data_IF_780252783109
#
_entry.id   IF_780252783109
#
_cell.length_a   1.000
_cell.length_b   1.000
_cell.length_c   1.000
_cell.angle_alpha   90.00
_cell.angle_beta   90.00
_cell.angle_gamma   90.00
#
_symmetry.space_group_name_H-M   'P 1'
#
loop_
_entity.id
_entity.type
_entity.pdbx_description
1 polymer ?
#
# COMPACT_ATOMS: atom_id res chain seq x y z
N UNK A 1 37.87 -26.44 65.41
CA UNK A 1 37.64 -24.58 64.99
C UNK A 1 39.42 -24.37 64.81
N UNK A 2 39.27 -24.60 63.19
CA UNK A 2 38.40 -24.24 62.07
C UNK A 2 39.25 -23.76 61.63
N UNK A 3 39.60 -24.30 60.27
CA UNK A 3 40.31 -24.16 58.82
C UNK A 3 40.19 -23.20 58.14
N UNK A 4 40.62 -22.11 57.55
CA UNK A 4 40.57 -20.99 56.92
C UNK A 4 41.62 -21.06 55.85
N UNK A 5 41.26 -20.75 54.50
CA UNK A 5 42.13 -20.75 53.59
C UNK A 5 41.52 -20.16 52.56
N UNK A 6 41.65 -19.09 52.33
CA UNK A 6 41.01 -18.03 50.80
C UNK A 6 41.52 -18.91 49.93
N UNK A 7 40.20 -19.00 48.99
CA UNK A 7 40.60 -19.34 47.39
C UNK A 7 39.47 -18.13 46.91
N UNK A 8 40.23 -17.43 45.75
CA UNK A 8 39.91 -16.54 45.25
C UNK A 8 39.50 -16.87 44.11
N UNK A 9 38.28 -16.85 43.22
CA UNK A 9 37.91 -17.48 41.89
C UNK A 9 37.49 -16.26 41.51
N UNK A 10 38.26 -15.56 40.51
CA UNK A 10 37.55 -14.58 39.51
C UNK A 10 36.74 -15.10 38.62
N UNK A 11 35.18 -14.27 38.86
CA UNK A 11 34.57 -14.45 38.25
C UNK A 11 34.16 -13.18 36.60
N UNK A 12 35.03 -13.81 35.62
CA UNK A 12 35.21 -13.38 34.53
C UNK A 12 34.10 -13.37 33.35
N UNK A 13 32.99 -12.39 33.84
CA UNK A 13 31.41 -12.33 33.06
C UNK A 13 32.43 -11.68 31.50
N UNK A 14 32.17 -13.16 30.95
CA UNK A 14 31.94 -13.23 29.48
C UNK A 14 30.84 -12.36 29.20
N UNK A 15 31.27 -11.27 27.76
CA UNK A 15 30.14 -10.27 27.61
C UNK A 15 29.29 -10.75 26.78
N UNK A 16 28.45 -10.15 26.92
CA UNK A 16 26.91 -9.80 26.14
C UNK A 16 26.81 -9.16 24.86
N UNK A 17 26.90 -9.96 23.34
CA UNK A 17 26.29 -9.31 22.29
C UNK A 17 25.27 -9.33 22.07
N UNK A 18 23.93 -8.77 22.32
CA UNK A 18 22.87 -8.59 22.06
C UNK A 18 21.99 -7.23 21.72
N UNK A 19 23.11 -6.20 21.68
CA UNK A 19 22.75 -4.48 22.03
C UNK A 19 22.15 -4.25 20.55
N UNK A 20 22.62 -4.88 19.59
CA UNK A 20 22.49 -4.29 18.18
C UNK A 20 21.06 -5.20 17.67
N UNK A 21 20.90 -6.05 17.63
CA UNK A 21 19.51 -6.84 16.84
C UNK A 21 18.08 -6.04 17.57
N UNK A 22 18.12 -6.34 18.99
CA UNK A 22 16.71 -5.54 19.89
C UNK A 22 16.80 -3.88 19.30
N UNK A 23 17.49 -3.56 19.12
CA UNK A 23 17.60 -1.94 18.31
C UNK A 23 17.06 -2.28 17.19
N UNK A 24 17.41 -2.28 16.40
CA UNK A 24 16.76 -2.59 14.99
C UNK A 24 15.51 -3.12 14.69
N UNK A 25 14.61 -4.32 15.69
CA UNK A 25 13.81 -4.92 15.66
C UNK A 25 12.53 -3.77 16.01
N UNK A 26 13.03 -3.22 17.39
CA UNK A 26 12.51 -1.88 18.03
C UNK A 26 12.02 -1.23 16.76
N UNK A 27 13.05 -0.52 16.02
CA UNK A 27 12.87 0.83 15.04
C UNK A 27 11.79 0.15 14.26
N UNK A 28 12.45 -0.84 13.81
CA UNK A 28 11.25 -1.92 12.96
C UNK A 28 9.69 -1.49 13.38
N UNK A 29 9.87 -1.82 14.04
CA UNK A 29 8.04 -1.72 14.68
C UNK A 29 7.53 -0.76 14.65
N UNK A 30 8.48 -0.11 15.16
CA UNK A 30 8.05 1.48 15.37
C UNK A 30 7.24 2.53 13.93
N UNK A 31 8.69 1.78 12.95
CA UNK A 31 8.44 2.18 11.72
C UNK A 31 6.99 1.77 10.99
N UNK A 32 6.68 0.77 11.12
CA UNK A 32 5.38 -0.17 11.03
C UNK A 32 4.35 0.27 11.21
N UNK A 33 4.38 0.31 12.55
CA UNK A 33 3.15 1.31 13.71
C UNK A 33 2.78 2.73 12.72
N UNK A 34 3.86 3.53 12.64
CA UNK A 34 3.50 5.10 12.08
C UNK A 34 2.91 4.59 10.57
N UNK A 35 3.73 4.05 9.72
CA UNK A 35 3.28 3.62 8.68
C UNK A 35 1.36 3.11 8.90
N UNK A 36 0.95 2.20 9.67
CA UNK A 36 -0.50 1.89 10.17
C UNK A 36 -1.22 2.75 10.53
N UNK A 37 -0.80 3.51 11.61
CA UNK A 37 -1.53 4.84 12.09
C UNK A 37 -1.71 6.03 11.03
N UNK A 38 -1.13 5.96 10.44
CA UNK A 38 -1.35 7.15 8.67
C UNK A 38 -2.31 6.43 7.75
N UNK A 39 -1.98 5.00 7.53
CA UNK A 39 -2.76 4.43 6.77
C UNK A 39 -4.22 4.57 7.31
N UNK A 40 -4.30 4.45 8.45
CA UNK A 40 -5.56 3.95 9.40
C UNK A 40 -6.31 5.43 9.45
N UNK A 41 -5.69 6.43 9.58
CA UNK A 41 -6.29 8.05 9.50
C UNK A 41 -6.52 8.60 7.49
N UNK A 42 -6.19 8.22 6.88
CA UNK A 42 -6.14 8.39 5.05
C UNK A 42 -7.70 7.56 5.57
N UNK A 43 -7.61 6.02 5.37
CA UNK A 43 -8.66 5.12 5.81
C UNK A 43 -10.03 5.87 6.47
N UNK A 44 -9.82 6.59 7.63
CA UNK A 44 -10.85 7.67 8.33
C UNK A 44 -11.24 8.53 7.41
N UNK A 45 -10.79 9.38 7.21
CA UNK A 45 -10.90 10.69 6.13
C UNK A 45 -11.63 10.12 5.05
N UNK A 46 -10.98 8.97 4.18
CA UNK A 46 -11.55 8.90 2.67
C UNK A 46 -12.99 7.99 2.91
N UNK A 47 -13.14 7.60 4.03
CA UNK A 47 -14.28 6.79 3.93
C UNK A 47 -15.76 7.40 4.76
N UNK A 48 -15.64 8.65 5.03
CA UNK A 48 -16.63 9.40 6.00
C UNK A 48 -17.78 9.10 4.54
N UNK A 49 -18.96 9.32 5.86
CA UNK A 49 -20.04 8.24 5.00
C UNK A 49 -20.43 9.66 4.28
N UNK A 50 -21.41 10.22 3.02
CA UNK A 50 -22.23 10.77 2.22
C UNK A 50 -24.20 10.64 2.29
N UNK A 51 -24.34 11.61 2.97
CA UNK A 51 -25.54 11.53 3.32
C UNK A 51 -26.63 11.13 2.04
N UNK A 52 -27.33 10.41 2.26
CA UNK A 52 -27.94 9.51 1.03
C UNK A 52 -29.77 9.64 1.36
N UNK A 53 -30.27 10.50 0.12
CA UNK A 53 -31.96 10.92 0.14
C UNK A 53 -32.60 9.14 -0.53
N UNK A 54 -33.87 8.96 -0.37
CA UNK A 54 -34.60 8.24 -0.96
C UNK A 54 -35.22 8.59 -2.67
N UNK A 55 -34.57 7.99 -3.31
CA UNK A 55 -35.25 8.36 -4.88
C UNK A 55 -36.66 8.43 -5.14
N UNK A 56 -37.12 9.54 -5.50
CA UNK A 56 -38.52 9.61 -5.98
C UNK A 56 -38.64 9.70 -7.49
N UNK A 57 -39.60 9.19 -7.94
CA UNK A 57 -40.19 9.12 -9.25
C UNK A 57 -39.43 10.57 -10.19
N UNK A 58 -39.86 11.63 -9.61
CA UNK A 58 -39.65 13.20 -10.04
C UNK A 58 -38.03 13.70 -10.08
N UNK A 59 -37.23 13.08 -9.33
CA UNK A 59 -35.91 13.63 -9.21
C UNK A 59 -35.01 13.01 -10.30
N UNK A 60 -34.58 14.34 -10.67
CA UNK A 60 -33.49 14.04 -11.97
C UNK A 60 -32.21 13.79 -11.11
N UNK A 61 -31.88 12.37 -12.04
CA UNK A 61 -30.61 11.78 -11.19
C UNK A 61 -29.90 11.49 -12.30
N UNK A 62 -28.69 11.18 -11.87
CA UNK A 62 -27.62 10.77 -13.47
C UNK A 62 -27.41 9.76 -12.67
N UNK A 63 -27.33 8.43 -13.61
CA UNK A 63 -27.05 6.83 -13.28
C UNK A 63 -25.87 6.27 -13.38
N UNK A 64 -24.58 5.86 -12.74
CA UNK A 64 -23.28 5.79 -12.62
C UNK A 64 -23.70 4.05 -13.07
N UNK A 65 -23.14 3.67 -13.78
CA UNK A 65 -22.88 1.95 -14.38
C UNK A 65 -21.81 2.06 -15.04
N UNK A 66 -20.96 0.73 -14.75
CA UNK A 66 -21.13 -0.57 -13.05
C UNK A 66 -20.07 0.30 -12.21
N UNK A 67 -21.07 0.51 -11.59
CA UNK A 67 -21.54 1.06 -9.74
C UNK A 67 -20.55 2.19 -10.18
N UNK A 68 -20.25 2.46 -8.73
CA UNK A 68 -19.51 4.16 -8.50
C UNK A 68 -18.09 4.47 -9.42
N UNK A 69 -17.29 3.31 -9.72
CA UNK A 69 -15.97 3.25 -9.82
C UNK A 69 -15.36 2.59 -11.10
N UNK A 70 -14.53 2.81 -11.53
CA UNK A 70 -14.13 2.28 -12.90
C UNK A 70 -12.79 1.36 -12.58
N UNK A 71 -11.83 0.51 -12.87
CA UNK A 71 -11.35 -0.46 -13.07
C UNK A 71 -10.17 0.42 -12.88
N UNK A 72 -8.57 -0.25 -11.71
CA UNK A 72 -7.51 0.63 -11.61
C UNK A 72 -7.43 0.75 -10.26
N UNK A 73 -7.34 0.04 -9.09
CA UNK A 73 -7.48 0.57 -8.23
C UNK A 73 -5.61 0.41 -7.93
N UNK A 74 -4.53 1.47 -8.06
CA UNK A 74 -3.53 1.48 -7.91
C UNK A 74 -2.74 2.38 -6.47
N UNK A 75 -1.64 1.07 -6.07
CA UNK A 75 -1.17 2.06 -4.52
C UNK A 75 -0.54 3.56 -5.19
N UNK A 76 -0.79 4.20 -4.50
CA UNK A 76 -0.75 6.00 -4.59
C UNK A 76 1.13 5.83 -4.85
N UNK A 77 1.99 6.59 -5.25
CA UNK A 77 3.17 6.84 -4.76
C UNK A 77 3.15 7.59 -3.83
N UNK A 78 2.57 7.47 -2.90
CA UNK A 78 2.95 8.02 -1.44
C UNK A 78 4.05 9.35 -1.35
N UNK A 79 5.02 9.08 -1.83
CA UNK A 79 6.16 10.65 -1.95
C UNK A 79 6.01 11.19 -2.84
N UNK A 80 5.50 11.43 -3.47
CA UNK A 80 4.87 12.22 -4.92
C UNK A 80 3.79 12.45 -5.21
N UNK A 81 2.43 11.59 -5.11
CA UNK A 81 1.40 12.05 -5.33
C UNK A 81 0.68 13.09 -4.85
N UNK A 82 -0.27 14.18 -5.90
CA UNK A 82 -0.88 15.45 -4.90
C UNK A 82 -2.58 14.77 -5.37
N UNK A 83 -3.26 14.31 -3.92
CA UNK A 83 -4.72 14.13 -4.90
C UNK A 83 -5.54 15.04 -4.95
N UNK A 84 -4.91 16.31 -4.91
CA UNK A 84 -5.80 17.47 -5.66
C UNK A 84 -5.55 18.00 -6.88
N UNK A 85 -4.83 17.12 -7.55
CA UNK A 85 -4.85 16.98 -8.88
C UNK A 85 -5.17 15.97 -9.55
N UNK A 86 -5.80 15.38 -9.05
CA UNK A 86 -6.43 13.68 -9.26
C UNK A 86 -8.10 13.94 -9.06
N UNK A 87 -8.22 15.00 -8.42
CA UNK A 87 -9.80 14.57 -7.98
C UNK A 87 -10.51 14.92 -9.37
N UNK A 88 -11.90 14.11 -9.28
CA UNK A 88 -12.77 13.94 -10.49
C UNK A 88 -13.97 14.34 -10.08
N UNK A 89 -14.70 15.21 -10.38
CA UNK A 89 -16.54 16.04 -10.00
C UNK A 89 -16.83 16.16 -11.43
N UNK A 90 -16.41 15.72 -12.79
CA UNK A 90 -17.07 16.27 -14.02
C UNK A 90 -18.32 15.67 -14.53
N UNK A 91 -18.48 14.11 -14.03
CA UNK A 91 -19.27 13.32 -14.40
C UNK A 91 -20.60 13.48 -13.41
N UNK A 92 -20.37 13.87 -12.21
CA UNK A 92 -21.35 14.24 -10.97
C UNK A 92 -21.91 15.46 -11.23
N UNK A 93 -20.96 16.87 -11.37
CA UNK A 93 -21.70 17.95 -11.21
C UNK A 93 -22.79 18.45 -12.34
N UNK A 94 -22.87 17.29 -13.41
CA UNK A 94 -23.82 17.72 -14.87
C UNK A 94 -25.16 17.53 -14.00
N UNK A 95 -25.54 17.23 -13.03
CA UNK A 95 -26.72 16.18 -12.50
C UNK A 95 -26.87 17.04 -10.76
N UNK A 96 -28.38 17.31 -10.68
CA UNK A 96 -28.35 17.22 -9.27
C UNK A 96 -28.43 16.74 -8.12
N UNK A 97 -28.35 15.49 -8.66
CA UNK A 97 -28.48 14.43 -7.84
C UNK A 97 -27.63 13.08 -8.70
N UNK A 98 -27.16 12.06 -7.76
CA UNK A 98 -26.81 10.91 -8.49
C UNK A 98 -27.16 9.72 -8.01
N UNK A 99 -26.81 8.80 -8.56
CA UNK A 99 -27.63 7.21 -8.18
C UNK A 99 -26.24 6.17 -9.00
N UNK A 100 -26.40 5.05 -8.69
CA UNK A 100 -25.67 4.05 -9.77
C UNK A 100 -26.52 2.31 -9.59
N UNK A 101 -26.48 1.69 -10.21
CA UNK A 101 -27.18 0.79 -10.38
C UNK A 101 -26.78 -0.28 -9.15
N UNK A 102 -26.42 0.07 -8.06
CA UNK A 102 -25.36 -0.40 -6.70
C UNK A 102 -26.91 -0.23 -6.07
N UNK A 103 -27.29 1.04 -5.88
CA UNK A 103 -28.35 1.35 -4.82
C UNK A 103 -29.16 2.48 -5.77
N UNK A 104 -30.45 1.55 -6.42
CA UNK A 104 -31.17 2.32 -7.55
C UNK A 104 -32.09 2.67 -7.02
N UNK A 105 -32.55 2.79 -5.33
CA UNK A 105 -33.57 3.18 -4.50
C UNK A 105 -33.10 4.62 -3.64
N UNK A 106 -31.62 4.67 -3.77
CA UNK A 106 -30.89 5.68 -3.42
C UNK A 106 -30.48 6.75 -4.13
N UNK A 107 -30.35 7.84 -3.59
CA UNK A 107 -29.67 9.03 -4.70
C UNK A 107 -28.79 9.51 -3.48
N UNK A 108 -27.56 10.83 -4.26
CA UNK A 108 -26.76 11.51 -3.44
C UNK A 108 -26.95 12.93 -4.19
N UNK A 109 -26.66 13.69 -3.19
CA UNK A 109 -26.38 15.14 -3.74
C UNK A 109 -24.88 15.60 -4.63
N UNK A 110 -25.06 15.58 -6.03
CA UNK A 110 -23.82 15.22 -6.78
C UNK A 110 -22.66 16.07 -6.19
N UNK A 111 -23.05 17.66 -5.36
CA UNK A 111 -21.75 18.70 -5.07
C UNK A 111 -21.39 17.64 -4.00
N UNK A 112 -21.71 16.68 -2.84
CA UNK A 112 -21.30 16.18 -2.18
C UNK A 112 -20.23 14.91 -2.49
N UNK A 113 -20.54 14.56 -3.68
CA UNK A 113 -19.54 13.11 -4.03
C UNK A 113 -18.14 14.08 -5.07
N UNK A 114 -17.35 12.91 -5.09
CA UNK A 114 -16.38 12.73 -5.76
C UNK A 114 -15.59 11.72 -6.28
N UNK A 115 -14.78 11.45 -7.01
CA UNK A 115 -14.34 10.13 -7.57
C UNK A 115 -12.41 10.25 -7.32
N UNK A 116 -11.76 9.99 -6.34
CA UNK A 116 -10.06 10.31 -6.40
C UNK A 116 -9.35 8.65 -6.71
N UNK A 117 -8.84 8.98 -8.21
CA UNK A 117 -8.28 7.15 -8.23
C UNK A 117 -7.09 7.23 -7.11
N UNK A 118 -6.21 8.42 -7.03
CA UNK A 118 -5.44 8.62 -5.76
C UNK A 118 -5.82 7.92 -4.34
N UNK A 119 -7.38 7.52 -4.19
CA UNK A 119 -7.64 7.59 -2.76
C UNK A 119 -8.45 6.18 -2.93
N UNK A 120 -8.28 5.54 -4.06
CA UNK A 120 -9.42 4.09 -4.25
C UNK A 120 -8.79 2.90 -3.80
N UNK A 121 -7.04 3.47 -3.90
CA UNK A 121 -6.55 2.39 -2.37
C UNK A 121 -6.71 2.38 -1.15
N UNK A 122 -7.51 3.45 -0.68
CA UNK A 122 -8.26 3.17 1.00
C UNK A 122 -9.94 3.22 0.98
N UNK A 123 -10.31 2.30 0.11
CA UNK A 123 -11.73 2.77 -0.04
C UNK A 123 -12.06 1.08 0.85
N UNK A 124 -12.86 0.78 1.66
CA UNK A 124 -13.41 -0.12 2.61
C UNK A 124 -14.98 -0.54 1.90
N UNK A 125 -15.45 0.32 1.10
CA UNK A 125 -16.46 -0.07 0.62
C UNK A 125 -16.88 0.22 -0.88
N UNK A 126 -16.75 -0.16 -1.59
CA UNK A 126 -17.20 -0.11 -3.23
C UNK A 126 -18.77 0.43 -3.80
N UNK A 127 -19.91 -0.05 -2.97
CA UNK A 127 -21.00 -0.26 -3.34
C UNK A 127 -21.65 1.10 -2.69
N UNK A 128 -20.70 2.33 -2.47
CA UNK A 128 -21.61 3.73 -2.09
C UNK A 128 -20.05 5.15 -2.58
N UNK A 129 -20.56 5.89 -2.73
CA UNK A 129 -20.18 6.96 -3.38
C UNK A 129 -19.28 7.34 -2.19
N UNK A 130 -18.21 7.98 -2.55
CA UNK A 130 -16.94 8.91 -1.56
C UNK A 130 -17.39 10.13 -1.43
N UNK A 131 -17.03 10.75 -0.45
CA UNK A 131 -17.74 12.15 -0.09
C UNK A 131 -16.72 13.27 -0.65
N UNK A 132 -17.37 14.39 -1.37
CA UNK A 132 -16.10 15.28 -1.77
C UNK A 132 -15.47 15.65 -0.76
N UNK A 133 -14.13 15.65 -0.49
CA UNK A 133 -13.02 16.28 0.17
C UNK A 133 -12.83 17.85 0.29
N UNK A 134 -12.68 18.01 1.36
CA UNK A 134 -12.24 19.66 1.63
C UNK A 134 -11.11 19.58 1.23
N UNK A 135 -10.57 21.19 0.84
CA UNK A 135 -9.45 21.72 0.79
C UNK A 135 -8.05 21.50 1.69
N UNK A 136 -8.63 21.35 3.27
CA UNK A 136 -8.00 21.00 4.10
C UNK A 136 -7.72 18.97 4.50
N UNK A 137 -8.69 18.74 4.31
CA UNK A 137 -8.79 16.80 4.18
C UNK A 137 -7.70 16.38 3.35
N UNK A 138 -7.76 16.86 1.96
CA UNK A 138 -6.55 16.57 1.07
C UNK A 138 -5.31 16.80 1.23
N UNK A 139 -4.99 18.00 1.73
CA UNK A 139 -3.77 18.74 2.07
C UNK A 139 -3.46 17.69 3.09
N UNK A 140 -4.35 17.24 4.27
CA UNK A 140 -4.08 16.38 5.14
C UNK A 140 -3.55 14.73 4.72
N UNK A 141 -4.35 14.31 3.61
CA UNK A 141 -4.01 13.50 2.74
C UNK A 141 -2.94 13.15 2.64
N UNK A 142 -2.44 14.45 1.76
CA UNK A 142 -1.16 14.84 1.54
C UNK A 142 0.00 14.29 2.37
N UNK A 143 0.11 14.85 3.28
CA UNK A 143 0.61 15.09 4.00
C UNK A 143 0.86 13.92 5.24
N UNK A 144 -0.20 12.56 5.11
CA UNK A 144 0.08 11.46 5.33
C UNK A 144 0.36 10.46 4.66
N UNK A 145 0.33 10.71 3.33
CA UNK A 145 1.27 10.35 2.36
C UNK A 145 2.48 9.84 2.76
N UNK A 146 2.99 11.63 2.37
CA UNK A 146 4.36 11.56 2.38
C UNK A 146 4.74 11.50 3.76
N UNK A 147 4.57 10.97 5.26
CA UNK A 147 4.79 10.10 6.07
C UNK A 147 5.00 8.78 5.62
N UNK A 148 3.92 8.46 4.74
CA UNK A 148 3.59 6.62 4.60
C UNK A 148 4.76 6.26 3.81
N UNK A 149 5.13 7.24 2.65
CA UNK A 149 6.36 7.15 1.84
C UNK A 149 7.80 7.36 2.36
N UNK A 150 8.01 8.44 3.03
CA UNK A 150 8.88 8.47 3.86
C UNK A 150 9.22 7.22 5.00
N UNK A 151 8.33 6.63 5.69
CA UNK A 151 8.91 5.60 7.16
C UNK A 151 8.89 4.23 5.91
N UNK A 152 7.93 4.38 4.90
CA UNK A 152 8.63 2.83 3.98
C UNK A 152 9.95 2.72 3.34
N UNK A 153 9.98 4.38 3.31
CA UNK A 153 11.25 4.11 2.38
C UNK A 153 12.92 3.75 3.65
N UNK A 154 12.44 4.46 4.74
CA UNK A 154 13.10 4.06 6.09
C UNK A 154 13.33 2.74 6.58
N UNK A 155 12.31 1.82 6.48
CA UNK A 155 11.96 0.68 6.76
C UNK A 155 12.67 -0.13 5.88
N UNK A 156 12.66 0.24 4.52
CA UNK A 156 13.06 -0.37 3.35
C UNK A 156 15.16 -0.42 3.45
N UNK A 157 15.33 0.57 3.83
CA UNK A 157 16.81 0.59 4.32
C UNK A 157 17.13 0.26 5.16
N UNK A 158 16.57 -0.17 6.24
CA UNK A 158 16.40 -1.04 7.70
C UNK A 158 16.92 -2.32 7.35
N UNK A 159 16.09 -2.89 6.47
CA UNK A 159 15.79 -4.63 5.56
C UNK A 159 17.07 -4.99 4.60
N UNK A 160 17.79 -3.30 4.11
CA UNK A 160 18.64 -4.03 3.15
C UNK A 160 19.60 -4.99 3.61
N UNK A 161 20.11 -5.60 3.44
CA UNK A 161 21.25 -6.81 3.85
C UNK A 161 21.99 -5.74 3.81
N UNK A 162 23.38 -6.07 5.20
CA UNK A 162 24.52 -5.20 4.48
C UNK A 162 25.43 -6.37 3.92
N UNK A 163 25.50 -5.99 2.84
CA UNK A 163 26.80 -6.49 1.85
C UNK A 163 28.22 -6.18 2.22
N UNK A 164 29.16 -7.28 2.62
CA UNK A 164 30.40 -7.00 3.40
C UNK A 164 31.63 -6.22 2.43
N UNK A 165 32.49 -5.94 2.55
CA UNK A 165 33.39 -5.43 1.29
C UNK A 165 34.02 -6.77 0.62
N UNK A 166 34.09 -7.65 1.43
CA UNK A 166 34.42 -9.08 0.66
C UNK A 166 33.44 -9.67 -0.39
N UNK A 167 31.76 -9.30 -0.21
CA UNK A 167 31.11 -9.54 -1.35
C UNK A 167 31.13 -8.85 -2.11
N UNK A 168 31.59 -7.41 -2.09
CA UNK A 168 31.69 -6.48 -3.41
C UNK A 168 32.79 -6.27 -4.26
N UNK A 169 34.36 -7.26 -3.56
CA UNK A 169 35.93 -6.98 -3.72
C UNK A 169 35.69 -8.53 -4.34
N UNK A 170 34.92 -9.65 -4.43
CA UNK A 170 34.93 -10.71 -5.25
C UNK A 170 35.21 -10.60 -6.67
N UNK A 171 36.34 -10.86 -7.35
CA UNK A 171 36.37 -10.36 -9.23
C UNK A 171 35.81 -11.93 -9.65
N UNK A 172 35.33 -12.88 -9.17
CA UNK A 172 34.70 -14.62 -9.36
C UNK A 172 33.37 -14.38 -8.86
N UNK A 173 32.53 -12.89 -8.27
CA UNK A 173 31.21 -12.49 -8.36
C UNK A 173 30.67 -12.61 -9.86
N UNK A 174 30.56 -13.34 -10.43
CA UNK A 174 30.36 -14.19 -11.33
C UNK A 174 29.36 -14.66 -11.19
N UNK A 175 27.52 -14.11 -11.49
CA UNK A 175 26.73 -14.74 -11.86
C UNK A 175 26.74 -15.99 -12.64
N UNK A 176 27.54 -17.60 -11.73
CA UNK A 176 27.35 -18.40 -12.21
C UNK A 176 25.94 -18.88 -12.30
N UNK A 177 25.24 -18.53 -13.55
CA UNK A 177 24.11 -19.00 -13.71
C UNK A 177 24.19 -20.89 -13.50
N UNK A 178 24.03 -20.94 -12.72
CA UNK A 178 23.69 -22.64 -13.10
C UNK A 178 22.67 -22.54 -13.72
N UNK A 179 23.36 -23.77 -15.30
CA UNK A 179 22.57 -24.10 -16.13
C UNK A 179 21.27 -24.98 -15.47
N UNK A 180 20.35 -24.46 -16.12
CA UNK A 180 19.30 -25.73 -15.13
C UNK A 180 19.82 -27.02 -15.93
N UNK A 181 19.42 -27.93 -14.86
CA UNK A 181 19.70 -29.67 -15.62
C UNK A 181 19.06 -29.75 -16.60
N UNK A 182 19.46 -30.57 -17.69
CA UNK A 182 19.24 -30.71 -18.56
C UNK A 182 18.22 -31.10 -18.61
N UNK A 183 17.35 -31.86 -17.34
CA UNK A 183 16.21 -32.90 -17.32
C UNK A 183 14.94 -31.78 -17.21
N UNK A 184 15.01 -30.45 -16.65
CA UNK A 184 14.62 -29.50 -16.66
C UNK A 184 14.58 -29.10 -17.76
N UNK A 185 15.31 -28.61 -18.50
CA UNK A 185 14.75 -27.70 -19.76
C UNK A 185 13.35 -27.78 -20.39
N UNK A 186 12.89 -29.00 -20.50
CA UNK A 186 11.71 -29.42 -21.05
C UNK A 186 10.53 -28.39 -20.35
N UNK A 187 10.34 -28.49 -19.00
CA UNK A 187 9.80 -27.80 -17.98
C UNK A 187 10.22 -25.92 -18.25
N UNK A 188 11.24 -25.86 -18.13
CA UNK A 188 11.12 -24.67 -18.25
C UNK A 188 11.06 -24.21 -19.42
N UNK A 189 11.35 -24.65 -20.57
CA UNK A 189 10.50 -24.33 -22.05
C UNK A 189 9.02 -24.52 -21.66
N UNK A 190 8.56 -24.87 -21.11
CA UNK A 190 6.78 -24.99 -21.10
C UNK A 190 6.67 -23.97 -20.57
N UNK A 191 7.04 -23.66 -19.22
CA UNK A 191 6.66 -22.36 -18.02
C UNK A 191 6.69 -21.10 -19.23
N UNK A 192 8.13 -20.49 -20.41
CA UNK A 192 8.03 -19.81 -21.06
C UNK A 192 6.62 -19.65 -21.86
N UNK A 193 6.54 -21.06 -22.45
CA UNK A 193 5.66 -20.95 -23.36
C UNK A 193 4.43 -20.61 -22.80
N UNK A 194 3.75 -21.16 -21.47
CA UNK A 194 2.77 -20.90 -20.81
C UNK A 194 2.77 -19.04 -20.53
N UNK A 195 3.90 -18.50 -20.08
CA UNK A 195 3.48 -17.24 -20.00
C UNK A 195 3.34 -16.71 -21.36
N UNK A 196 4.35 -16.91 -21.83
CA UNK A 196 4.14 -15.86 -23.36
C UNK A 196 2.57 -16.49 -23.92
N UNK A 197 2.31 -17.34 -24.24
CA UNK A 197 0.67 -17.45 -24.65
C UNK A 197 -0.39 -17.02 -23.60
N UNK A 198 -0.46 -16.94 -22.52
CA UNK A 198 -1.20 -15.91 -21.36
C UNK A 198 -0.59 -14.44 -21.66
N UNK A 199 0.53 -14.14 -21.92
CA UNK A 199 0.53 -12.98 -22.76
C UNK A 199 0.04 -12.76 -23.39
N UNK A 200 0.20 -13.24 -25.30
CA UNK A 200 -0.23 -13.50 -26.07
C UNK A 200 -1.97 -13.63 -26.46
N UNK A 201 -2.71 -14.19 -25.89
CA UNK A 201 -3.75 -14.53 -25.71
C UNK A 201 -4.63 -13.15 -24.38
N UNK A 202 -4.06 -12.27 -23.64
CA UNK A 202 -4.30 -11.32 -22.87
C UNK A 202 -4.14 -10.29 -23.50
N UNK A 203 -2.88 -9.75 -24.10
CA UNK A 203 -2.82 -8.61 -25.71
C UNK A 203 -4.03 -8.87 -26.37
N UNK A 204 -4.24 -9.44 -26.76
CA UNK A 204 -5.51 -10.05 -28.23
C UNK A 204 -7.04 -9.99 -27.48
N UNK A 205 -7.44 -10.50 -26.52
CA UNK A 205 -8.69 -9.58 -26.00
C UNK A 205 -8.36 -8.17 -25.08
N UNK A 206 -7.55 -7.52 -25.39
CA UNK A 206 -7.73 -5.76 -25.31
C UNK A 206 -7.92 -5.05 -26.67
#
# INVERSE_FOLDING_TARGET
MGILLLALGATSTLGAPQTLDVNKDGEMAALKSEIEQAMTAVRTIVNQPVAAVRRTREMRVGTFAPGWFHEGAAKPDFNTVDIRQTRDTAGYDKHPYVTSDLNPGLAWVSRTVEFNPATKYFYTNYSLPKKRLTEAEMVEINRLYRIIGQKETSLAELTRPILTEEELEDPEAGWTLKPIPKERYILAGVAIAVVLGVYFVSRRTR
#
